data_IF_483383897870
#
_entry.id   IF_483383897870
#
_cell.length_a   1.000
_cell.length_b   1.000
_cell.length_c   1.000
_cell.angle_alpha   90.00
_cell.angle_beta   90.00
_cell.angle_gamma   90.00
#
_symmetry.space_group_name_H-M   'P 1'
#
loop_
_entity.id
_entity.type
_entity.pdbx_description
1 polymer ?
#
# COMPACT_ATOMS: atom_id res chain seq x y z
N UNK A 1 30.04 -25.36 67.30
CA UNK A 1 30.66 -25.49 65.88
C UNK A 1 29.80 -27.31 64.84
N UNK A 2 29.14 -26.94 63.87
CA UNK A 2 28.47 -26.48 62.69
C UNK A 2 27.61 -25.87 62.57
N UNK A 3 26.96 -24.89 61.57
CA UNK A 3 25.56 -24.59 61.32
C UNK A 3 25.18 -26.03 60.35
N UNK A 4 23.31 -25.51 60.03
CA UNK A 4 22.86 -25.44 59.19
C UNK A 4 22.78 -25.14 57.72
N UNK A 5 22.27 -26.15 56.46
CA UNK A 5 21.41 -25.78 55.94
C UNK A 5 19.97 -26.01 54.77
N UNK A 6 18.98 -25.66 54.71
CA UNK A 6 17.92 -26.52 54.11
C UNK A 6 17.99 -26.30 52.37
N UNK A 7 17.05 -27.13 52.33
CA UNK A 7 16.41 -27.89 50.99
C UNK A 7 15.25 -26.63 50.44
N UNK A 8 15.49 -26.68 49.23
CA UNK A 8 14.41 -26.01 48.03
C UNK A 8 14.13 -24.38 47.51
N UNK A 9 15.11 -24.18 46.72
CA UNK A 9 15.02 -22.96 45.93
C UNK A 9 15.21 -22.91 44.66
N UNK A 10 15.18 -24.15 44.06
CA UNK A 10 15.69 -24.33 42.33
C UNK A 10 14.19 -25.13 41.49
N UNK A 11 13.39 -24.29 41.33
CA UNK A 11 12.42 -24.71 40.31
C UNK A 11 11.24 -23.54 39.96
N UNK A 12 10.84 -22.35 40.68
CA UNK A 12 10.08 -21.22 40.51
C UNK A 12 9.86 -20.05 39.83
N UNK A 13 11.51 -20.17 39.58
CA UNK A 13 11.65 -18.95 38.92
C UNK A 13 11.83 -18.65 37.37
N UNK A 14 12.41 -20.05 36.24
CA UNK A 14 12.71 -20.41 35.36
C UNK A 14 10.72 -20.31 34.20
N UNK A 15 10.03 -20.78 35.37
CA UNK A 15 8.82 -20.88 35.07
C UNK A 15 8.09 -19.76 34.16
N UNK A 16 8.02 -18.64 35.22
CA UNK A 16 7.85 -17.34 34.92
C UNK A 16 8.14 -16.59 33.46
N UNK A 17 9.77 -17.15 33.34
CA UNK A 17 10.16 -16.32 32.55
C UNK A 17 10.53 -16.56 30.98
N UNK A 18 10.05 -17.94 30.73
CA UNK A 18 9.38 -18.58 29.71
C UNK A 18 8.50 -17.99 28.56
N UNK A 19 7.61 -17.46 29.73
CA UNK A 19 5.85 -16.90 29.01
C UNK A 19 6.22 -15.19 28.53
N UNK A 20 7.23 -14.24 28.85
CA UNK A 20 7.55 -13.32 28.59
C UNK A 20 8.39 -13.43 27.37
N UNK A 21 9.19 -13.93 27.31
CA UNK A 21 10.00 -14.64 26.15
C UNK A 21 9.49 -14.88 24.73
N UNK A 22 8.07 -15.69 24.93
CA UNK A 22 7.77 -15.86 23.44
C UNK A 22 6.79 -15.20 23.37
N UNK A 23 6.21 -13.86 23.95
CA UNK A 23 5.63 -12.72 23.46
C UNK A 23 6.20 -11.65 22.75
N UNK A 24 7.57 -11.49 23.23
CA UNK A 24 8.40 -10.36 22.82
C UNK A 24 8.87 -10.77 21.37
N UNK A 25 9.29 -12.82 20.69
CA UNK A 25 9.99 -12.75 19.94
C UNK A 25 8.63 -13.04 18.52
N UNK A 26 7.37 -12.62 18.85
CA UNK A 26 6.45 -12.42 18.23
C UNK A 26 5.94 -11.16 16.80
N UNK A 27 6.43 -10.26 17.50
CA UNK A 27 6.40 -8.58 16.54
C UNK A 27 7.31 -8.33 15.76
N UNK A 28 8.55 -9.65 15.64
CA UNK A 28 9.70 -8.80 14.79
C UNK A 28 9.73 -9.94 13.38
N UNK A 29 8.18 -10.33 13.33
CA UNK A 29 8.32 -11.26 12.01
C UNK A 29 7.31 -10.61 10.36
N UNK A 30 7.26 -9.12 10.96
CA UNK A 30 7.08 -8.74 9.28
C UNK A 30 8.27 -7.03 8.71
N UNK A 31 8.76 -7.90 8.33
CA UNK A 31 9.71 -7.22 7.64
C UNK A 31 9.94 -8.00 5.92
N UNK A 32 8.55 -7.78 5.24
CA UNK A 32 8.48 -8.26 3.85
C UNK A 32 9.79 -7.68 3.01
N UNK A 33 11.21 -8.52 3.40
CA UNK A 33 11.90 -8.33 1.73
C UNK A 33 11.20 -8.20 1.09
N UNK A 34 10.81 -6.85 -0.26
CA UNK A 34 10.34 -6.65 -1.09
C UNK A 34 11.43 -6.41 -2.45
N UNK A 35 12.03 -7.17 -2.30
CA UNK A 35 13.16 -6.87 -3.33
C UNK A 35 12.79 -6.00 -4.67
N UNK A 36 13.04 -4.65 -4.60
CA UNK A 36 12.11 -3.67 -5.27
C UNK A 36 13.03 -3.44 -6.62
N UNK A 37 12.49 -3.67 -8.00
CA UNK A 37 13.09 -3.30 -9.15
C UNK A 37 13.38 -1.24 -9.08
N UNK A 38 13.29 -0.81 -8.37
CA UNK A 38 13.28 0.58 -7.82
C UNK A 38 13.71 1.36 -6.94
N UNK A 39 14.98 0.89 -5.64
CA UNK A 39 15.11 1.27 -4.92
C UNK A 39 14.98 2.86 -4.27
N UNK A 40 15.11 3.66 -5.17
CA UNK A 40 15.23 4.94 -5.20
C UNK A 40 13.94 5.81 -5.22
N UNK A 41 12.98 4.97 -5.38
CA UNK A 41 11.34 5.06 -5.33
C UNK A 41 10.52 4.71 -3.54
N UNK A 42 10.39 5.72 -3.20
CA UNK A 42 9.79 5.45 -2.34
C UNK A 42 8.53 5.73 -1.52
N UNK A 43 7.94 6.46 -2.31
CA UNK A 43 6.47 7.33 -2.32
C UNK A 43 5.54 6.72 -3.27
N UNK A 44 4.28 6.71 -2.77
CA UNK A 44 3.23 6.54 -3.28
C UNK A 44 2.86 7.56 -5.04
N UNK A 45 3.62 8.76 -4.58
CA UNK A 45 3.58 9.68 -5.16
C UNK A 45 5.09 8.97 -6.49
N UNK A 46 5.96 8.87 -5.85
CA UNK A 46 6.86 8.41 -7.02
C UNK A 46 6.41 7.16 -8.18
N UNK A 47 6.39 5.93 -7.25
CA UNK A 47 5.69 5.09 -8.21
C UNK A 47 4.04 5.48 -8.88
N UNK A 48 3.93 6.65 -8.53
CA UNK A 48 2.26 6.87 -9.41
C UNK A 48 3.10 7.67 -10.89
N UNK A 49 4.11 8.88 -10.46
CA UNK A 49 4.38 9.11 -11.41
C UNK A 49 5.30 8.39 -12.51
N UNK A 50 6.02 7.54 -11.85
CA UNK A 50 6.69 6.37 -12.66
C UNK A 50 6.06 5.13 -13.77
N UNK A 51 4.72 5.12 -13.15
CA UNK A 51 4.20 3.98 -13.38
C UNK A 51 2.91 4.82 -14.31
N UNK A 52 2.44 5.24 -13.88
CA UNK A 52 0.88 5.60 -13.86
C UNK A 52 0.65 7.02 -14.95
N UNK A 53 0.87 8.40 -14.28
CA UNK A 53 0.93 9.24 -14.94
C UNK A 53 1.52 9.80 -16.51
N UNK A 54 2.00 8.63 -16.90
CA UNK A 54 2.02 9.09 -18.29
C UNK A 54 0.72 8.60 -19.38
N UNK A 55 -0.40 7.52 -18.57
CA UNK A 55 -1.33 7.87 -19.16
C UNK A 55 -2.88 8.73 -18.46
N UNK A 56 -2.74 8.83 -16.77
CA UNK A 56 -3.77 9.34 -16.48
C UNK A 56 -3.26 11.00 -15.84
N UNK A 57 -2.20 10.95 -16.27
CA UNK A 57 -1.64 12.59 -15.84
C UNK A 57 -1.35 12.48 -14.35
N UNK A 58 -0.75 13.84 -14.14
CA UNK A 58 -0.05 13.15 -12.32
C UNK A 58 -1.00 13.89 -11.70
N UNK A 59 -2.41 14.51 -12.19
CA UNK A 59 -3.22 14.58 -11.26
C UNK A 59 -4.85 13.27 -11.15
N UNK A 60 -4.27 12.23 -12.05
CA UNK A 60 -5.49 11.53 -12.40
C UNK A 60 -6.53 11.77 -13.28
N UNK A 61 -6.71 12.85 -13.59
CA UNK A 61 -7.15 13.41 -14.41
C UNK A 61 -7.93 12.75 -16.06
N UNK A 62 -7.24 11.63 -15.77
CA UNK A 62 -6.77 11.12 -17.53
C UNK A 62 -6.75 11.86 -18.26
N UNK A 63 -6.29 11.38 -19.44
CA UNK A 63 -5.77 11.86 -21.14
C UNK A 63 -6.55 11.85 -22.09
N UNK A 64 -7.58 12.68 -22.94
CA UNK A 64 -8.37 12.10 -23.25
C UNK A 64 -7.73 11.73 -25.04
N UNK A 65 -6.88 12.11 -25.40
CA UNK A 65 -5.83 11.86 -26.54
C UNK A 65 -5.82 10.18 -26.14
N UNK A 66 -5.40 9.76 -25.27
CA UNK A 66 -5.19 8.31 -25.11
C UNK A 66 -6.10 7.38 -24.46
N UNK A 67 -7.66 8.06 -24.86
CA UNK A 67 -8.57 7.74 -24.15
C UNK A 67 -8.61 6.98 -22.60
N UNK A 68 -7.83 7.44 -21.77
CA UNK A 68 -7.34 7.27 -20.56
C UNK A 68 -8.20 7.48 -19.72
N UNK A 69 -8.90 6.75 -18.42
CA UNK A 69 -10.23 7.64 -17.60
C UNK A 69 -9.26 8.12 -16.51
N UNK A 70 -9.99 9.06 -16.04
CA UNK A 70 -9.78 9.70 -15.00
C UNK A 70 -9.81 8.83 -13.46
N UNK A 71 -8.89 7.92 -13.17
CA UNK A 71 -8.46 7.32 -12.37
C UNK A 71 -8.86 7.81 -10.76
N UNK A 72 -8.67 9.16 -10.80
CA UNK A 72 -9.74 9.80 -9.32
C UNK A 72 -11.04 9.87 -9.36
N UNK A 73 -11.80 9.36 -10.39
CA UNK A 73 -13.24 9.03 -10.15
C UNK A 73 -13.81 7.54 -10.22
N UNK A 74 -12.71 7.18 -9.59
CA UNK A 74 -12.66 5.26 -9.46
C UNK A 74 -13.76 5.06 -7.82
N UNK A 75 -14.28 4.03 -8.41
CA UNK A 75 -15.60 3.99 -6.71
C UNK A 75 -14.67 3.02 -6.42
N UNK A 76 -13.15 2.19 -6.66
CA UNK A 76 -12.51 1.31 -5.92
C UNK A 76 -12.35 1.87 -4.92
N UNK A 77 -12.30 0.45 -3.42
CA UNK A 77 -11.57 0.87 -2.50
C UNK A 77 -10.15 0.66 -2.44
N UNK A 78 -9.11 0.53 -1.89
CA UNK A 78 -7.59 0.86 -1.36
C UNK A 78 -7.51 -0.54 -2.33
N UNK A 79 -7.95 -1.93 -1.46
CA UNK A 79 -7.63 -3.17 -2.27
C UNK A 79 -8.30 -3.29 -3.28
N UNK A 80 -9.04 -2.76 -3.34
CA UNK A 80 -9.78 -2.94 -5.10
C UNK A 80 -8.60 -2.47 -6.07
N UNK A 81 -8.06 -1.39 -5.58
CA UNK A 81 -7.08 -0.95 -6.63
C UNK A 81 -5.98 -1.69 -6.89
N UNK A 82 -5.61 -2.07 -5.31
CA UNK A 82 -4.29 -3.13 -5.97
C UNK A 82 -4.48 -4.07 -6.27
N UNK A 83 -5.85 -4.73 -6.30
CA UNK A 83 -6.03 -6.11 -7.40
C UNK A 83 -6.00 -5.91 -8.72
N UNK A 84 -6.72 -4.80 -9.08
CA UNK A 84 -6.97 -4.01 -10.57
C UNK A 84 -5.71 -4.26 -10.99
N UNK A 85 -4.73 -3.22 -10.31
CA UNK A 85 -3.28 -2.96 -10.59
C UNK A 85 -2.51 -4.20 -11.08
N UNK A 86 -2.94 -5.18 -10.12
CA UNK A 86 -1.86 -6.20 -10.15
C UNK A 86 -2.63 -7.69 -10.41
N UNK A 87 -3.61 -7.58 -10.38
CA UNK A 87 -3.81 -9.42 -10.42
C UNK A 87 -5.52 -9.44 -11.62
N UNK A 88 -5.99 -8.44 -11.66
CA UNK A 88 -7.31 -8.17 -12.63
C UNK A 88 -6.96 -8.61 -13.63
N UNK A 89 -7.15 -9.17 -14.69
CA UNK A 89 -6.72 -10.09 -16.02
C UNK A 89 -8.55 -10.23 -16.71
N UNK A 90 -9.55 -8.88 -16.75
CA UNK A 90 -10.60 -8.96 -17.20
C UNK A 90 -10.31 -8.44 -18.80
N UNK A 91 -10.28 -9.25 -19.65
CA UNK A 91 -9.88 -9.19 -21.07
C UNK A 91 -10.40 -8.06 -21.95
N UNK A 92 -11.54 -7.47 -21.19
CA UNK A 92 -11.92 -6.06 -21.51
C UNK A 92 -11.75 -4.73 -21.34
N UNK A 93 -10.34 -4.91 -20.21
CA UNK A 93 -9.80 -3.71 -20.03
C UNK A 93 -8.77 -3.71 -20.53
N UNK A 94 -8.89 -2.10 -21.22
CA UNK A 94 -7.54 -1.56 -21.48
C UNK A 94 -6.25 -1.28 -20.98
N UNK A 95 -6.32 -0.98 -19.71
CA UNK A 95 -5.79 -0.67 -18.67
C UNK A 95 -4.68 -2.01 -19.12
N UNK A 96 -3.08 -2.17 -18.75
CA UNK A 96 -2.48 -3.16 -18.79
C UNK A 96 -2.17 -3.55 -17.22
N UNK A 97 -2.01 -5.17 -17.18
CA UNK A 97 -1.44 -5.41 -15.61
C UNK A 97 -0.14 -5.47 -15.16
N UNK A 98 0.20 -4.82 -14.06
CA UNK A 98 1.56 -5.14 -13.53
C UNK A 98 1.51 -5.70 -12.42
N UNK A 99 1.44 -7.50 -13.20
CA UNK A 99 1.79 -8.78 -12.40
C UNK A 99 3.28 -8.47 -11.37
N UNK A 100 4.08 -7.69 -12.30
CA UNK A 100 5.62 -8.05 -11.25
C UNK A 100 5.48 -7.11 -10.66
N UNK A 101 4.24 -5.81 -10.31
CA UNK A 101 4.73 -4.75 -9.16
C UNK A 101 4.69 -5.30 -7.56
N UNK A 102 5.41 -5.17 -6.77
CA UNK A 102 5.29 -5.68 -5.54
C UNK A 102 3.69 -5.16 -4.81
N UNK A 103 3.34 -5.77 -3.64
CA UNK A 103 2.21 -5.10 -3.42
C UNK A 103 2.04 -4.31 -2.66
N UNK A 104 3.19 -3.97 -1.59
CA UNK A 104 3.29 -2.65 -1.04
C UNK A 104 3.82 -1.52 -2.06
N UNK A 105 4.28 -1.70 -3.61
CA UNK A 105 4.38 -0.90 -4.09
C UNK A 105 2.73 -0.51 -4.92
N UNK A 106 2.12 -1.21 -5.35
CA UNK A 106 0.49 -0.99 -5.82
C UNK A 106 -0.29 -0.78 -4.51
N UNK A 107 -0.14 -0.86 -2.90
CA UNK A 107 -0.54 -0.26 -2.00
C UNK A 107 -0.80 1.08 -1.75
N UNK A 108 1.13 1.69 -2.04
CA UNK A 108 1.45 2.87 -2.27
C UNK A 108 1.03 3.56 -3.25
N UNK A 109 0.71 3.39 -4.46
CA UNK A 109 0.34 3.84 -5.44
C UNK A 109 -1.18 3.81 -4.93
N UNK A 110 -2.29 3.03 -4.45
CA UNK A 110 -3.37 3.21 -4.16
C UNK A 110 -3.63 4.25 -3.20
N UNK A 111 -2.96 4.30 -2.14
CA UNK A 111 -3.12 5.07 -0.97
C UNK A 111 -3.06 6.31 -1.66
N UNK A 112 -2.15 6.50 -2.80
CA UNK A 112 -1.93 8.20 -3.38
C UNK A 112 -2.88 8.29 -4.00
N UNK A 113 -3.48 7.88 -5.16
CA UNK A 113 -4.55 7.91 -5.58
C UNK A 113 -5.93 8.05 -5.27
N UNK A 114 -6.20 7.55 -4.45
CA UNK A 114 -7.52 8.06 -3.02
C UNK A 114 -6.90 9.39 -2.45
N UNK A 115 -5.38 9.86 -2.09
CA UNK A 115 -5.41 11.10 -1.85
C UNK A 115 -5.72 12.37 -2.38
N UNK A 116 -4.95 11.46 -4.06
CA UNK A 116 -5.55 12.99 -5.07
C UNK A 116 -6.85 13.24 -5.32
N UNK A 117 -7.92 11.78 -5.44
CA UNK A 117 -9.15 11.38 -4.55
C UNK A 117 -9.60 12.25 -4.27
N UNK A 118 -9.18 12.62 -2.95
CA UNK A 118 -10.19 13.62 -1.55
C UNK A 118 -9.23 14.77 -2.09
N UNK A 119 -8.36 15.09 -2.27
CA UNK A 119 -8.17 16.37 -3.12
C UNK A 119 -8.79 17.30 -3.73
N UNK A 120 -9.22 16.40 -5.12
CA UNK A 120 -9.83 17.04 -6.04
C UNK A 120 -11.28 17.36 -5.38
N UNK A 121 -11.79 16.28 -4.86
CA UNK A 121 -12.83 16.67 -4.10
C UNK A 121 -12.89 18.01 -3.44
N UNK A 122 -12.37 18.40 -2.80
CA UNK A 122 -12.02 19.49 -1.68
C UNK A 122 -11.39 20.67 -2.74
N UNK A 123 -11.37 20.70 -3.79
CA UNK A 123 -11.15 21.87 -4.67
C UNK A 123 -12.45 22.86 -4.56
N UNK A 124 -12.47 24.23 -4.77
CA UNK A 124 -13.51 24.86 -5.04
C UNK A 124 -13.98 24.37 -6.36
N UNK A 125 -15.23 24.68 -7.02
CA UNK A 125 -15.78 24.22 -8.03
C UNK A 125 -15.02 24.95 -9.47
N UNK A 126 -14.90 26.34 -8.98
CA UNK A 126 -13.66 27.33 -10.28
C UNK A 126 -12.34 26.50 -10.23
N UNK A 127 -12.00 25.62 -9.48
CA UNK A 127 -10.68 25.23 -9.73
C UNK A 127 -10.29 23.72 -10.05
N UNK A 128 -11.90 22.97 -10.22
CA UNK A 128 -11.81 21.72 -10.27
C UNK A 128 -11.98 21.61 -12.08
N UNK A 129 -11.07 20.70 -12.27
CA UNK A 129 -11.28 20.33 -13.87
C UNK A 129 -12.60 19.76 -13.80
N UNK A 130 -13.47 20.44 -15.34
CA UNK A 130 -14.54 19.88 -15.21
C UNK A 130 -15.15 18.46 -15.72
N UNK A 131 -15.78 17.40 -14.78
CA UNK A 131 -15.98 16.40 -15.20
C UNK A 131 -16.42 15.96 -16.56
N UNK A 132 -16.88 17.14 -16.96
CA UNK A 132 -17.43 16.62 -18.63
C UNK A 132 -15.93 16.66 -19.57
N UNK A 133 -15.11 16.78 -19.21
CA UNK A 133 -13.74 16.52 -19.94
C UNK A 133 -12.81 16.22 -19.24
N UNK A 134 -13.39 15.09 -18.60
CA UNK A 134 -12.72 13.80 -18.25
C UNK A 134 -13.32 12.69 -18.49
N UNK A 135 -12.58 11.71 -19.38
CA UNK A 135 -13.55 9.79 -19.08
C UNK A 135 -13.77 9.28 -18.02
N UNK A 136 -14.77 8.99 -18.14
CA UNK A 136 -15.51 8.27 -17.10
C UNK A 136 -14.78 6.42 -16.93
N UNK A 137 -14.42 6.21 -15.71
CA UNK A 137 -13.86 4.74 -16.05
C UNK A 137 -14.42 3.49 -15.78
#
# INVERSE_FOLDING_TARGET
MWQVMPSTFFSRRYFKALSIGLLIGVLTACSRDDNHEHPDLTSGKDFFNHHCESCHGVDGTGKLVSSTPANILTQRGHDAIVNYITMDVNPQREMSVFSAMPHTEAAAVARYLLALQKQYHALPLDKKKPQALMIEP
#
